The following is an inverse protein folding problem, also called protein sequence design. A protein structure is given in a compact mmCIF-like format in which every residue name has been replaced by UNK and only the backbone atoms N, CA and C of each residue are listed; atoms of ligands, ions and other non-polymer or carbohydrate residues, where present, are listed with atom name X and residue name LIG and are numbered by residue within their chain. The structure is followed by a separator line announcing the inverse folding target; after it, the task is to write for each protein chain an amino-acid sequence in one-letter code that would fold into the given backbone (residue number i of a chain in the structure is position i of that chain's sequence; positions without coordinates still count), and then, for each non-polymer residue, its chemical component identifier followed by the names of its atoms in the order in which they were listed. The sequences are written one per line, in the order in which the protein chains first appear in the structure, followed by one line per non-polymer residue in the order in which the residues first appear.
data_IF_919336187581
#
_entry.id   IF_919336187581
#
_cell.length_a   1.000
_cell.length_b   1.000
_cell.length_c   1.000
_cell.angle_alpha   90.00
_cell.angle_beta   90.00
_cell.angle_gamma   90.00
#
_symmetry.space_group_name_H-M   'P 1'
#
loop_
_entity.id
_entity.type
_entity.pdbx_description
1 polymer ?
#
# COMPACT_ATOMS: atom_id res chain seq x y z
N UNK A 1 3.95 24.29 -1.96
CA UNK A 1 4.74 22.65 -2.24
C UNK A 1 4.29 21.75 -3.58
N UNK A 2 5.52 21.33 -3.99
CA UNK A 2 4.90 20.09 -5.25
C UNK A 2 5.75 19.30 -5.29
N UNK A 3 5.58 18.24 -6.17
CA UNK A 3 6.76 17.07 -6.47
C UNK A 3 6.28 17.40 -7.77
N UNK A 4 7.46 15.81 -8.40
CA UNK A 4 7.27 15.64 -9.59
C UNK A 4 7.88 17.13 -10.66
N UNK A 5 8.49 17.77 -10.07
CA UNK A 5 9.27 19.42 -11.18
C UNK A 5 10.29 18.92 -11.05
N UNK A 6 11.30 18.04 -10.22
CA UNK A 6 13.06 18.09 -9.81
C UNK A 6 13.13 16.41 -10.63
N UNK A 7 14.22 16.32 -11.10
CA UNK A 7 14.92 15.22 -11.41
C UNK A 7 14.97 13.73 -10.27
N UNK A 8 14.13 12.66 -11.04
CA UNK A 8 14.34 11.48 -10.05
C UNK A 8 13.11 11.33 -9.45
N UNK A 9 12.67 10.60 -7.81
CA UNK A 9 11.92 10.29 -7.31
C UNK A 9 10.64 11.44 -7.76
N UNK A 10 9.62 11.70 -8.44
CA UNK A 10 8.81 12.02 -8.20
C UNK A 10 7.89 12.53 -6.86
N UNK A 11 7.80 11.87 -5.93
CA UNK A 11 7.07 11.62 -4.53
C UNK A 11 8.42 12.74 -3.85
N UNK A 12 9.37 12.84 -4.26
CA UNK A 12 9.92 14.10 -3.32
C UNK A 12 9.29 15.53 -3.19
N UNK A 13 8.70 16.13 -2.38
CA UNK A 13 8.08 17.44 -2.41
C UNK A 13 9.22 18.65 -1.96
N UNK A 14 8.90 20.07 -2.85
CA UNK A 14 9.89 21.06 -2.53
C UNK A 14 8.56 21.73 -2.65
N UNK A 15 9.45 23.32 -2.10
CA UNK A 15 8.86 24.17 -2.16
C UNK A 15 8.83 25.57 -3.42
N UNK A 16 8.09 26.00 -4.10
CA UNK A 16 8.26 26.68 -4.72
C UNK A 16 7.43 28.26 -5.01
N UNK A 17 8.23 28.88 -5.50
CA UNK A 17 7.92 30.63 -5.48
C UNK A 17 7.48 30.60 -6.96
N UNK A 18 6.13 31.62 -7.43
CA UNK A 18 5.92 31.84 -8.87
C UNK A 18 4.60 32.66 -8.64
N UNK A 19 5.11 33.52 -9.52
CA UNK A 19 4.26 34.40 -10.02
C UNK A 19 2.75 34.42 -10.39
N UNK A 20 2.20 35.14 -9.63
CA UNK A 20 -0.01 35.23 -10.00
C UNK A 20 0.05 34.78 -11.00
N UNK A 21 0.97 35.31 -12.46
CA UNK A 21 0.59 35.36 -14.17
C UNK A 21 1.04 33.50 -14.31
N UNK A 22 1.63 32.97 -13.59
CA UNK A 22 2.49 31.55 -13.56
C UNK A 22 3.91 31.81 -13.81
N UNK A 23 4.31 32.69 -14.27
CA UNK A 23 5.38 33.15 -14.85
C UNK A 23 6.61 33.42 -13.54
N UNK A 24 7.97 32.63 -13.53
CA UNK A 24 9.01 32.76 -12.75
C UNK A 24 8.72 31.88 -11.68
N UNK A 25 8.73 30.79 -11.98
CA UNK A 25 8.50 29.18 -10.94
C UNK A 25 10.08 29.21 -10.74
N UNK A 26 10.30 29.27 -9.18
CA UNK A 26 11.81 29.19 -8.37
C UNK A 26 11.68 27.77 -7.39
N UNK A 27 12.65 27.13 -7.30
CA UNK A 27 13.02 26.26 -6.44
C UNK A 27 13.36 26.61 -5.33
N UNK A 28 12.68 27.41 -3.81
CA UNK A 28 13.02 27.30 -2.87
C UNK A 28 14.29 26.50 -1.87
N UNK A 29 13.80 25.39 -2.43
CA UNK A 29 14.91 23.72 -1.73
C UNK A 29 14.87 22.98 -2.60
N UNK A 30 15.80 23.23 -3.30
CA UNK A 30 16.59 22.35 -4.18
C UNK A 30 17.64 21.27 -3.44
N UNK A 31 17.42 20.99 -2.13
CA UNK A 31 18.18 20.12 -1.44
C UNK A 31 17.26 18.81 -1.89
N UNK A 32 17.85 17.83 -2.47
CA UNK A 32 16.81 16.41 -2.64
C UNK A 32 16.43 15.82 -1.28
N UNK A 33 15.15 15.78 -1.74
CA UNK A 33 14.11 14.94 -0.22
C UNK A 33 13.06 15.23 -0.23
N UNK A 34 12.61 14.91 0.61
CA UNK A 34 10.73 15.48 0.68
C UNK A 34 10.85 16.74 1.74
N UNK A 35 10.02 18.03 1.66
CA UNK A 35 10.91 18.87 2.32
C UNK A 35 9.57 19.65 2.85
N UNK A 36 9.10 19.36 4.38
CA UNK A 36 8.16 20.19 5.35
C UNK A 36 8.76 21.90 5.32
N UNK A 37 7.79 22.44 5.50
CA UNK A 37 8.10 23.82 5.54
C UNK A 37 7.51 24.43 6.82
N UNK A 38 8.35 25.28 7.19
CA UNK A 38 7.43 26.01 8.69
C UNK A 38 7.86 27.53 8.52
N UNK A 39 6.90 28.33 7.77
CA UNK A 39 7.23 29.72 7.54
C UNK A 39 7.12 30.81 8.99
N UNK A 40 7.82 32.03 8.65
CA UNK A 40 7.33 33.41 9.88
C UNK A 40 6.05 33.45 9.22
N UNK A 41 5.39 35.12 10.23
CA UNK A 41 4.40 34.87 9.71
C UNK A 41 4.45 35.85 8.51
N UNK A 42 5.62 36.88 8.38
CA UNK A 42 5.24 37.77 7.23
C UNK A 42 6.08 36.67 6.17
N UNK A 43 6.69 35.77 6.64
CA UNK A 43 7.33 35.21 5.30
C UNK A 43 8.34 35.62 4.42
N UNK A 44 8.89 36.09 5.68
CA UNK A 44 10.70 36.78 5.22
C UNK A 44 11.66 35.78 5.72
N UNK A 45 11.22 34.64 6.48
CA UNK A 45 11.80 33.46 6.59
C UNK A 45 11.37 32.19 6.47
N UNK A 46 12.36 31.00 6.30
CA UNK A 46 11.45 29.47 6.67
C UNK A 46 12.18 28.60 7.36
N UNK A 47 11.63 27.81 8.08
CA UNK A 47 12.09 26.93 8.35
C UNK A 47 12.07 25.37 7.39
N UNK A 48 12.50 24.81 6.91
CA UNK A 48 12.42 23.49 6.02
C UNK A 48 13.43 22.57 6.67
N UNK A 49 12.81 21.60 7.11
CA UNK A 49 13.23 20.04 7.33
C UNK A 49 12.93 19.11 6.33
N UNK A 50 13.85 18.97 5.49
CA UNK A 50 13.91 17.37 4.84
C UNK A 50 14.83 16.37 5.34
N UNK A 51 14.34 15.38 4.28
CA UNK A 51 14.82 13.87 4.62
C UNK A 51 14.69 13.02 3.19
N UNK A 52 15.46 12.18 2.87
CA UNK A 52 15.11 11.14 1.82
C UNK A 52 14.69 9.42 2.27
N UNK A 53 14.47 8.60 2.00
CA UNK A 53 14.49 7.23 2.93
C UNK A 53 15.40 6.75 3.25
N UNK A 54 16.55 7.33 2.95
CA UNK A 54 18.01 6.96 3.46
C UNK A 54 18.81 8.13 4.04
N UNK A 55 18.29 9.38 4.07
CA UNK A 55 19.32 10.33 4.64
C UNK A 55 17.95 10.97 5.76
N UNK A 56 18.81 11.18 7.46
CA UNK A 56 18.18 11.32 8.14
C UNK A 56 17.72 13.24 8.27
N UNK A 57 16.46 13.53 8.59
CA UNK A 57 16.40 14.74 8.72
C UNK A 57 17.56 16.00 9.08
N UNK A 58 17.41 16.79 8.13
CA UNK A 58 18.01 18.19 8.46
C UNK A 58 17.31 19.26 8.35
N UNK A 59 17.35 20.36 8.95
CA UNK A 59 16.68 21.53 9.63
C UNK A 59 17.47 22.48 9.11
N UNK A 60 17.35 23.16 7.92
CA UNK A 60 18.07 24.77 7.74
C UNK A 60 16.48 25.82 7.79
N UNK A 61 17.21 27.03 8.26
CA UNK A 61 16.71 28.40 8.22
C UNK A 61 16.79 29.09 7.23
N UNK A 62 16.02 29.47 6.29
CA UNK A 62 16.34 29.91 4.74
C UNK A 62 15.58 31.25 4.58
N UNK A 63 15.91 32.25 3.87
CA UNK A 63 15.33 33.41 3.89
C UNK A 63 14.48 33.54 2.35
N UNK A 64 13.18 34.40 2.46
CA UNK A 64 12.45 34.18 1.70
C UNK A 64 12.34 33.77 0.41
N UNK A 65 13.59 34.09 -0.25
CA UNK A 65 14.49 33.98 -1.78
C UNK A 65 15.25 31.89 -1.56
N UNK A 66 15.19 31.19 -0.84
CA UNK A 66 15.29 30.61 -0.60
C UNK A 66 17.10 30.22 0.05
N UNK A 67 17.50 30.95 0.10
CA UNK A 67 19.12 31.18 0.67
C UNK A 67 19.05 30.35 2.15
N UNK A 68 20.12 29.48 1.95
CA UNK A 68 20.68 29.12 3.46
C UNK A 68 20.88 30.16 3.99
N UNK A 69 20.85 30.53 5.17
CA UNK A 69 21.04 31.51 6.16
C UNK A 69 22.08 30.18 7.32
N UNK A 70 21.40 29.49 8.09
CA UNK A 70 22.50 28.38 8.48
C UNK A 70 21.66 27.53 8.93
N UNK A 71 22.07 26.20 9.21
CA UNK A 71 21.99 24.93 9.62
C UNK A 71 21.14 24.93 11.40
N UNK A 72 20.13 24.01 11.43
CA UNK A 72 19.49 24.39 13.59
C UNK A 72 19.69 23.10 13.53
N UNK A 73 19.41 21.74 12.64
CA UNK A 73 20.08 20.68 13.35
C UNK A 73 20.12 19.50 12.10
N UNK A 74 20.50 18.66 12.43
CA UNK A 74 21.18 17.39 11.88
C UNK A 74 20.90 16.30 12.19
N UNK A 75 19.68 15.00 12.18
CA UNK A 75 20.20 13.69 12.81
C UNK A 75 21.00 13.07 12.16
N UNK A 76 21.39 12.17 13.01
CA UNK A 76 22.58 11.16 12.47
C UNK A 76 21.48 10.11 12.58
N UNK A 77 22.00 8.82 12.06
CA UNK A 77 21.34 7.14 12.20
C UNK A 77 22.81 6.29 12.56
N UNK A 78 23.71 6.33 13.12
CA UNK A 78 24.67 5.63 13.57
C UNK A 78 23.98 4.90 14.90
N UNK A 79 23.54 5.15 15.70
CA UNK A 79 22.50 4.55 16.65
C UNK A 79 22.06 3.46 16.34
N UNK A 80 21.36 3.94 15.01
CA UNK A 80 20.23 3.03 14.26
C UNK A 80 20.66 1.73 13.67
N UNK A 81 21.93 2.21 13.03
CA UNK A 81 22.78 1.04 12.20
C UNK A 81 23.69 0.22 12.98
N UNK A 82 24.17 0.64 13.87
CA UNK A 82 24.71 -0.37 14.97
C UNK A 82 23.94 -1.47 15.86
N UNK A 83 22.85 -0.94 15.66
CA UNK A 83 21.51 -1.80 16.26
C UNK A 83 20.38 -2.72 15.22
N UNK A 84 21.60 -2.72 14.05
CA UNK A 84 20.74 -3.49 13.41
C UNK A 84 20.18 -2.88 11.95
N UNK A 85 19.71 -1.58 12.40
CA UNK A 85 18.67 -1.09 11.57
C UNK A 85 19.50 -0.97 9.73
N UNK A 86 18.48 -0.77 8.82
CA UNK A 86 18.95 -0.80 7.62
C UNK A 86 18.43 -0.39 6.68
N UNK A 87 18.80 0.88 5.63
CA UNK A 87 18.07 1.54 4.80
C UNK A 87 17.45 0.67 3.79
N UNK A 88 15.88 1.33 3.24
CA UNK A 88 14.91 0.48 2.04
C UNK A 88 15.67 0.44 0.89
N UNK A 89 15.70 0.00 0.23
CA UNK A 89 15.83 -0.22 -1.16
C UNK A 89 15.23 0.70 -1.98
N UNK A 90 15.54 1.47 -2.31
CA UNK A 90 14.74 2.07 -3.54
C UNK A 90 14.48 2.04 -4.74
N UNK A 91 12.95 1.73 -4.99
CA UNK A 91 13.35 0.33 -6.47
C UNK A 91 12.41 1.86 -7.81
N UNK A 92 12.63 1.64 -8.94
CA UNK A 92 12.15 2.03 -10.11
C UNK A 92 12.15 0.68 -11.11
N UNK A 93 10.63 0.76 -11.53
CA UNK A 93 10.44 -0.36 -12.53
C UNK A 93 8.84 0.28 -13.10
N UNK A 94 9.07 -0.50 -14.41
CA UNK A 94 7.62 -0.35 -14.95
C UNK A 94 6.44 -1.04 -14.76
N UNK A 95 5.72 -0.10 -15.02
CA UNK A 95 3.90 -0.55 -14.84
C UNK A 95 3.78 -1.65 -15.97
N UNK A 96 2.15 -1.94 -15.58
CA UNK A 96 1.58 -3.06 -16.57
C UNK A 96 1.63 -2.77 -18.22
N UNK A 97 1.78 -1.16 -18.65
CA UNK A 97 2.15 -0.71 -20.17
C UNK A 97 3.41 -0.62 -20.69
N UNK A 98 4.13 -1.26 -19.54
CA UNK A 98 5.70 -1.58 -20.42
C UNK A 98 6.49 0.06 -20.10
N UNK A 99 5.53 1.50 -20.15
CA UNK A 99 6.15 2.61 -20.04
C UNK A 99 6.48 3.49 -18.79
N UNK A 100 5.34 3.37 -18.36
CA UNK A 100 4.85 4.31 -16.97
C UNK A 100 6.08 3.83 -15.78
N UNK A 101 6.39 4.91 -15.08
CA UNK A 101 7.35 4.56 -14.34
C UNK A 101 6.81 4.26 -12.87
N UNK A 102 7.05 3.12 -11.90
CA UNK A 102 6.75 2.75 -10.65
C UNK A 102 7.79 3.05 -9.32
N UNK A 103 7.42 3.62 -8.36
CA UNK A 103 8.24 3.85 -7.52
C UNK A 103 8.38 3.23 -6.56
N UNK A 104 9.05 2.58 -5.88
CA UNK A 104 8.59 1.60 -4.22
C UNK A 104 9.61 1.90 -3.85
N UNK A 105 9.81 0.72 -2.49
CA UNK A 105 10.77 0.49 -1.38
C UNK A 105 10.88 -1.24 -1.33
N UNK A 106 11.73 -1.76 -1.24
CA UNK A 106 11.88 -2.97 -1.16
C UNK A 106 13.08 -2.81 0.30
N UNK A 107 12.40 -4.13 0.98
CA UNK A 107 12.99 -4.45 2.12
C UNK A 107 13.59 -5.68 2.37
N UNK A 108 14.62 -6.15 2.38
CA UNK A 108 15.92 -7.54 2.44
C UNK A 108 16.10 -7.95 3.94
N UNK A 109 16.49 -8.77 4.01
CA UNK A 109 16.80 -9.33 5.45
C UNK A 109 18.56 -8.87 5.92
N UNK A 110 19.17 -9.03 7.03
CA UNK A 110 20.33 -8.22 7.75
C UNK A 110 21.05 -9.44 6.58
N UNK A 111 20.62 -10.53 6.88
CA UNK A 111 21.22 -11.99 6.70
C UNK A 111 21.06 -12.48 5.07
N UNK A 112 20.64 -11.46 4.13
CA UNK A 112 20.35 -11.64 2.52
C UNK A 112 21.60 -12.28 1.89
N UNK A 113 21.33 -13.51 1.66
CA UNK A 113 22.39 -14.54 0.55
C UNK A 113 21.81 -14.24 -0.90
N UNK A 114 22.58 -13.88 -1.79
CA UNK A 114 22.13 -13.76 -3.29
C UNK A 114 21.76 -15.67 -3.61
N UNK A 115 22.09 -16.37 -2.62
CA UNK A 115 21.76 -18.22 -3.30
C UNK A 115 21.30 -18.70 -2.39
N UNK A 116 20.88 -17.72 -1.17
CA UNK A 116 19.32 -18.47 -0.38
C UNK A 116 17.85 -18.09 -1.37
N UNK A 117 16.84 -18.94 -1.01
CA UNK A 117 15.54 -18.43 -1.75
C UNK A 117 14.87 -17.93 -0.35
N UNK A 118 14.08 -16.72 -1.11
CA UNK A 118 12.84 -15.98 0.18
C UNK A 118 11.72 -15.97 -0.38
N UNK A 119 11.07 -16.01 0.32
CA UNK A 119 9.27 -15.90 0.23
C UNK A 119 9.16 -14.19 -0.28
N UNK A 120 8.44 -14.18 -0.91
CA UNK A 120 8.40 -12.08 -0.84
C UNK A 120 6.73 -11.79 -0.70
N UNK A 121 6.83 -11.24 0.21
CA UNK A 121 5.71 -10.16 0.84
C UNK A 121 5.47 -8.44 0.08
N UNK A 122 4.01 -8.87 -0.25
CA UNK A 122 3.64 -7.51 -0.89
C UNK A 122 2.75 -6.79 0.13
N UNK A 123 3.60 -5.43 0.51
CA UNK A 123 2.05 -4.88 1.00
C UNK A 123 1.20 -3.52 0.22
N UNK A 124 0.38 -3.35 0.21
CA UNK A 124 -0.45 -3.01 -0.40
C UNK A 124 -1.62 -1.73 0.18
N UNK A 125 -1.54 -0.57 -0.34
CA UNK A 125 -2.75 0.21 0.03
C UNK A 125 -2.99 1.04 -1.62
N UNK A 126 -3.93 0.28 -2.23
CA UNK A 126 -4.19 0.76 -3.07
C UNK A 126 -4.78 1.60 -3.45
N UNK A 127 -5.43 2.21 -2.54
CA UNK A 127 -6.42 4.19 -1.87
C UNK A 127 -6.11 5.05 -3.56
N UNK A 128 -7.27 5.57 -4.04
CA UNK A 128 -6.50 7.00 -4.65
C UNK A 128 -6.06 7.94 -3.77
N UNK A 129 -7.03 8.06 -2.06
CA UNK A 129 -6.30 8.88 -1.76
C UNK A 129 -4.90 8.70 -1.18
N UNK A 130 -4.27 7.43 -1.01
CA UNK A 130 -2.90 7.58 -0.35
C UNK A 130 -2.61 6.15 -1.43
N UNK A 131 -0.76 6.10 -1.26
CA UNK A 131 -0.21 4.99 -1.79
C UNK A 131 0.47 4.02 -0.52
N UNK A 132 1.00 3.05 -1.11
CA UNK A 132 1.34 1.81 -1.04
C UNK A 132 2.89 2.24 -0.26
N UNK A 133 3.54 3.03 -0.49
CA UNK A 133 4.72 3.61 0.12
C UNK A 133 4.43 4.79 1.40
N UNK A 134 3.57 5.36 0.98
CA UNK A 134 3.15 6.96 1.56
C UNK A 134 4.39 8.28 1.23
N UNK A 135 4.93 8.49 1.78
CA UNK A 135 6.46 9.71 1.63
C UNK A 135 7.57 9.09 1.45
N UNK A 136 8.59 9.68 0.49
CA UNK A 136 9.44 9.13 0.77
C UNK A 136 10.90 9.84 1.72
N UNK A 137 10.15 10.32 2.61
CA UNK A 137 10.81 10.62 3.78
C UNK A 137 11.00 9.48 4.88
N UNK A 138 12.14 10.34 5.35
CA UNK A 138 13.28 9.13 6.48
C UNK A 138 12.40 8.41 7.36
N UNK A 139 12.03 7.19 7.65
CA UNK A 139 11.30 7.01 9.38
C UNK A 139 12.18 5.68 9.60
N UNK A 140 12.47 5.66 11.10
CA UNK A 140 12.99 4.49 12.05
C UNK A 140 12.19 2.98 11.73
N UNK A 141 11.12 3.36 11.52
CA UNK A 141 10.17 2.10 11.18
C UNK A 141 9.12 2.45 9.96
N UNK A 142 9.17 1.90 8.92
CA UNK A 142 8.27 2.00 8.28
C UNK A 142 7.03 0.70 8.37
N UNK A 143 6.32 1.01 9.20
CA UNK A 143 5.42 -0.21 9.27
C UNK A 143 6.39 -1.62 10.44
N UNK A 144 5.86 -2.69 10.00
CA UNK A 144 6.88 -3.94 10.38
C UNK A 144 7.77 -4.63 8.99
N UNK A 145 7.95 -3.57 8.28
CA UNK A 145 8.38 -4.07 6.81
C UNK A 145 9.65 -4.79 7.48
N UNK A 146 10.51 -3.79 8.25
CA UNK A 146 12.07 -4.65 8.35
C UNK A 146 11.96 -5.51 9.19
N UNK A 147 11.06 -5.40 10.69
CA UNK A 147 10.81 -7.04 11.28
C UNK A 147 10.47 -8.21 10.54
N UNK A 148 9.41 -7.82 9.42
CA UNK A 148 8.98 -8.99 8.31
C UNK A 148 10.60 -9.48 7.98
N UNK A 149 10.90 -8.55 7.04
CA UNK A 149 12.53 -8.78 6.24
C UNK A 149 13.28 -9.60 7.49
N UNK A 150 13.65 -9.49 8.46
CA UNK A 150 14.49 -10.08 9.63
C UNK A 150 13.70 -11.25 10.35
N UNK A 151 12.33 -11.50 9.80
CA UNK A 151 11.75 -13.14 9.67
C UNK A 151 12.25 -13.73 8.41
N UNK A 152 13.21 -13.37 7.71
CA UNK A 152 13.30 -14.07 6.25
C UNK A 152 12.72 -13.79 4.93
N UNK A 153 11.76 -12.68 4.90
CA UNK A 153 10.87 -11.96 3.95
C UNK A 153 11.54 -11.37 3.32
N UNK A 154 11.77 -10.97 1.63
CA UNK A 154 11.67 -10.15 1.43
C UNK A 154 10.17 -9.08 1.04
N UNK A 155 10.82 -8.42 1.53
CA UNK A 155 9.10 -7.26 1.20
C UNK A 155 9.23 -6.12 0.67
N UNK A 156 7.83 -6.12 -0.34
CA UNK A 156 8.01 -4.89 -1.55
C UNK A 156 6.70 -4.41 -1.45
N UNK A 157 6.72 -2.49 -1.25
CA UNK A 157 5.74 -1.80 -1.91
C UNK A 157 5.81 -1.16 -2.48
N UNK A 158 4.88 -0.67 -3.51
CA UNK A 158 5.05 -0.21 -4.93
C UNK A 158 3.76 1.00 -4.91
N UNK A 159 4.22 1.83 -5.34
CA UNK A 159 2.92 2.61 -5.56
C UNK A 159 2.52 2.79 -7.32
N UNK A 160 1.49 1.65 -7.57
CA UNK A 160 0.82 1.71 -8.58
C UNK A 160 -0.17 2.72 -9.32
N UNK A 161 -0.22 2.18 -10.83
CA UNK A 161 -1.28 3.76 -11.28
C UNK A 161 -1.91 3.85 -10.62
N UNK A 162 -2.94 4.73 -10.38
CA UNK A 162 -4.13 5.08 -9.33
C UNK A 162 -3.95 5.79 -8.18
N UNK A 163 -2.82 5.60 -7.84
CA UNK A 163 -2.42 6.40 -6.48
C UNK A 163 -1.93 7.61 -6.47
N UNK A 164 -2.14 8.87 -5.73
CA UNK A 164 -1.87 10.05 -5.69
C UNK A 164 -0.35 10.33 -5.86
N UNK A 165 -0.46 11.76 -6.21
CA UNK A 165 0.94 12.53 -6.13
C UNK A 165 1.96 12.40 -7.24
N UNK A 166 1.11 11.94 -8.24
CA UNK A 166 1.68 12.25 -9.29
C UNK A 166 0.66 12.87 -10.82
N UNK A 167 0.42 12.58 -11.96
CA UNK A 167 -0.04 13.02 -12.93
C UNK A 167 -1.31 12.56 -12.61
N UNK A 168 -2.55 13.50 -13.21
CA UNK A 168 -3.78 13.12 -13.34
C UNK A 168 -4.26 12.17 -13.83
N UNK A 169 -3.66 11.85 -15.01
CA UNK A 169 -3.57 10.61 -16.17
C UNK A 169 -3.35 9.01 -14.96
N UNK A 170 -2.06 9.41 -14.33
CA UNK A 170 -1.59 8.35 -13.63
C UNK A 170 -2.77 7.95 -12.44
N UNK A 171 -3.27 9.08 -11.85
CA UNK A 171 -4.25 9.20 -10.44
C UNK A 171 -5.42 8.21 -10.92
N UNK A 172 -5.95 8.96 -12.26
CA UNK A 172 -7.08 8.87 -13.31
C UNK A 172 -7.28 6.94 -13.84
N UNK A 173 -6.21 6.16 -13.65
CA UNK A 173 -6.31 5.07 -14.06
C UNK A 173 -6.68 4.34 -13.22
N UNK A 174 -7.21 4.40 -11.80
CA UNK A 174 -8.01 3.86 -10.54
C UNK A 174 -9.57 3.86 -10.99
N UNK A 175 -10.11 4.92 -11.23
CA UNK A 175 -11.38 5.78 -11.98
C UNK A 175 -11.78 4.23 -12.57
N UNK A 176 -13.48 3.98 -11.75
CA UNK A 176 -14.28 3.47 -12.26
C UNK A 176 -13.48 1.95 -12.49
N UNK A 177 -12.60 1.71 -11.81
CA UNK A 177 -11.75 0.06 -11.59
C UNK A 177 -11.20 -0.14 -10.88
N UNK A 178 -12.17 -0.07 -9.79
CA UNK A 178 -11.41 0.15 -8.19
C UNK A 178 -11.15 -1.57 -8.45
N UNK A 179 -11.65 -2.83 -8.60
CA UNK A 179 -11.81 -3.71 -8.69
C UNK A 179 -9.86 -4.29 -8.68
N UNK A 180 -9.61 -3.60 -9.72
CA UNK A 180 -7.93 -3.75 -10.42
C UNK A 180 -6.90 -3.26 -8.83
N UNK A 181 -7.65 -2.31 -8.12
CA UNK A 181 -6.34 -2.51 -7.01
C UNK A 181 -5.38 -1.94 -7.39
N UNK A 182 -4.86 -1.69 -8.58
CA UNK A 182 -3.03 -1.81 -8.78
C UNK A 182 -2.71 -2.68 -9.17
N UNK A 183 -3.26 -3.93 -8.99
CA UNK A 183 -2.71 -5.61 -8.81
C UNK A 183 -1.60 -6.05 -9.80
N UNK A 184 -1.63 -5.81 -11.29
CA UNK A 184 -1.49 -5.83 -12.03
C UNK A 184 0.17 -5.40 -11.87
N UNK A 185 0.10 -4.14 -11.63
CA UNK A 185 1.25 -3.40 -12.03
C UNK A 185 2.39 -3.68 -10.73
N UNK A 186 1.54 -4.20 -9.23
CA UNK A 186 2.11 -4.82 -8.34
C UNK A 186 3.22 -6.10 -8.43
N UNK A 187 2.10 -7.07 -9.62
CA UNK A 187 2.55 -8.09 -9.78
C UNK A 187 3.87 -8.14 -10.88
N UNK A 188 3.72 -6.90 -11.81
CA UNK A 188 4.88 -6.23 -12.68
C UNK A 188 6.37 -5.85 -11.93
N UNK A 189 5.78 -5.30 -10.98
CA UNK A 189 6.92 -5.19 -10.35
C UNK A 189 8.08 -6.23 -9.76
N UNK A 190 6.96 -7.25 -9.06
CA UNK A 190 7.67 -7.84 -8.17
C UNK A 190 8.54 -9.09 -9.40
N UNK A 191 7.75 -8.99 -10.51
CA UNK A 191 8.27 -9.53 -11.17
C UNK A 191 9.71 -9.38 -12.05
N UNK A 192 9.84 -7.66 -12.52
CA UNK A 192 10.62 -7.31 -12.62
C UNK A 192 12.19 -7.02 -11.33
N UNK A 193 11.80 -7.17 -10.61
CA UNK A 193 12.85 -7.27 -8.84
C UNK A 193 13.21 -8.52 -8.46
N UNK A 194 12.32 -9.68 -9.36
CA UNK A 194 12.81 -10.94 -8.66
C UNK A 194 13.96 -11.10 -10.00
N UNK A 195 13.95 -10.83 -11.17
CA UNK A 195 15.26 -10.99 -12.13
C UNK A 195 16.47 -9.88 -11.83
N UNK A 196 16.21 -8.85 -10.97
CA UNK A 196 17.52 -8.09 -10.83
C UNK A 196 17.98 -9.06 -9.25
N UNK A 197 17.02 -9.51 -8.50
CA UNK A 197 17.41 -9.61 -6.80
C UNK A 197 16.86 -11.60 -7.11
N UNK A 198 17.95 -12.12 -7.62
CA UNK A 198 17.72 -13.80 -7.74
C UNK A 198 17.44 -14.60 -6.35
N UNK A 199 17.56 -14.40 -5.70
CA UNK A 199 17.08 -14.46 -3.79
C UNK A 199 15.41 -14.11 -4.16
N UNK A 200 14.84 -13.79 -4.58
CA UNK A 200 13.17 -13.59 -4.75
C UNK A 200 12.64 -15.09 -4.94
N UNK A 201 11.78 -15.56 -4.37
CA UNK A 201 11.38 -16.97 -4.81
C UNK A 201 9.86 -16.33 -5.10
N UNK A 202 9.34 -16.49 -6.25
CA UNK A 202 8.21 -15.93 -7.04
C UNK A 202 7.20 -17.47 -6.38
N UNK A 203 7.24 -18.76 -6.25
CA UNK A 203 6.53 -19.36 -5.61
C UNK A 203 5.87 -19.66 -4.50
N UNK A 204 6.29 -18.45 -3.94
CA UNK A 204 6.01 -18.24 -2.02
C UNK A 204 5.97 -16.80 -2.16
N UNK A 205 4.90 -16.17 -3.12
CA UNK A 205 4.20 -14.79 -2.81
C UNK A 205 3.16 -14.60 -1.70
N UNK A 206 3.17 -13.84 -0.59
CA UNK A 206 2.25 -13.17 0.25
C UNK A 206 1.84 -12.02 0.12
N UNK A 207 0.60 -11.77 0.67
CA UNK A 207 0.34 -10.19 0.55
C UNK A 207 -0.63 -9.51 1.72
N UNK A 208 -0.16 -8.48 1.96
CA UNK A 208 -1.01 -8.15 2.55
C UNK A 208 -1.85 -6.23 2.93
N UNK A 209 -2.68 -6.46 3.69
CA UNK A 209 -3.20 -4.63 3.97
C UNK A 209 -4.32 -4.72 4.62
N UNK A 210 -4.56 -3.23 5.23
CA UNK A 210 -6.00 -2.79 6.11
C UNK A 210 -6.71 -1.92 5.30
N UNK A 211 -7.72 -1.92 5.55
CA UNK A 211 -9.06 -1.24 5.05
C UNK A 211 -8.88 -1.58 3.58
N UNK A 212 -9.00 0.18 2.56
CA UNK A 212 -8.73 -0.21 1.42
C UNK A 212 -7.35 -1.73 0.94
N UNK A 213 -6.64 -1.85 1.47
CA UNK A 213 -5.62 -2.51 1.46
C UNK A 213 -6.17 -4.05 1.96
N UNK A 214 -6.75 -4.62 2.69
CA UNK A 214 -8.00 -5.74 2.91
C UNK A 214 -8.68 -5.58 1.86
N UNK A 215 -9.13 -5.10 1.27
CA UNK A 215 -10.04 -4.84 -0.37
C UNK A 215 -9.08 -5.74 -1.18
N UNK A 216 -8.31 -5.14 -0.90
CA UNK A 216 -7.16 -5.43 -2.41
C UNK A 216 -6.14 -7.05 -2.08
N UNK A 217 -6.01 -6.96 -0.95
CA UNK A 217 -5.17 -8.44 -0.13
C UNK A 217 -6.39 -9.24 -0.98
N UNK A 218 -7.44 -9.55 -0.27
CA UNK A 218 -8.70 -10.65 -0.91
C UNK A 218 -8.67 -10.69 -2.18
N UNK A 219 -8.89 -9.45 -2.97
CA UNK A 219 -9.41 -9.19 -4.30
C UNK A 219 -7.77 -9.72 -4.87
N UNK A 220 -6.43 -10.00 -4.53
CA UNK A 220 -4.94 -10.39 -4.94
C UNK A 220 -5.34 -11.95 -5.41
N UNK A 221 -5.72 -12.59 -3.78
CA UNK A 221 -6.13 -13.77 -3.97
C UNK A 221 -7.27 -14.58 -4.88
N UNK A 222 -7.89 -13.40 -5.02
CA UNK A 222 -9.49 -14.46 -6.17
C UNK A 222 -9.03 -13.99 -7.50
N UNK A 223 -8.47 -12.63 -7.43
CA UNK A 223 -8.32 -12.54 -8.65
C UNK A 223 -6.71 -12.98 -9.34
N UNK A 224 -5.63 -13.54 -9.06
CA UNK A 224 -4.36 -13.71 -9.30
C UNK A 224 -4.03 -14.80 -8.44
N UNK A 225 -5.02 -16.04 -8.11
CA UNK A 225 -4.27 -17.12 -7.48
C UNK A 225 -3.54 -18.19 -7.70
N UNK A 226 -2.60 -17.86 -9.07
CA UNK A 226 -1.81 -18.40 -9.67
C UNK A 226 -0.08 -17.94 -9.26
N UNK A 227 -0.69 -16.22 -8.89
CA UNK A 227 0.42 -15.40 -8.30
C UNK A 227 0.62 -15.20 -6.76
N UNK A 228 -0.33 -15.14 -6.06
CA UNK A 228 -0.49 -15.26 -4.80
C UNK A 228 -0.82 -15.90 -3.87
N UNK A 229 0.10 -16.78 -3.30
CA UNK A 229 -0.26 -18.09 -2.13
C UNK A 229 -1.05 -17.32 -0.95
N UNK A 230 -0.82 -16.73 -0.25
CA UNK A 230 -1.02 -16.14 1.26
C UNK A 230 -1.53 -14.64 1.34
N UNK A 231 -2.96 -14.26 1.51
CA UNK A 231 -3.42 -13.08 2.00
C UNK A 231 -3.63 -13.13 3.00
N UNK A 232 -3.04 -11.65 4.06
CA UNK A 232 -3.70 -11.53 5.31
C UNK A 232 -4.94 -9.85 4.78
N UNK A 233 -6.14 -9.88 5.02
CA UNK A 233 -7.30 -8.98 5.01
C UNK A 233 -7.50 -8.56 5.86
N UNK A 234 -7.17 -7.53 6.67
CA UNK A 234 -7.74 -6.37 7.43
C UNK A 234 -8.54 -5.53 7.54
N UNK A 235 -9.82 -5.60 7.58
CA UNK A 235 -11.00 -4.00 8.11
C UNK A 235 -11.44 -4.06 6.35
N UNK A 236 -11.25 -4.98 5.36
CA UNK A 236 -11.49 -4.70 4.06
C UNK A 236 -13.06 -4.00 3.67
N UNK A 237 -13.10 -2.93 2.64
CA UNK A 237 -14.86 -3.09 2.50
C UNK A 237 -14.68 -3.80 0.74
N UNK A 238 -15.03 -4.95 0.87
CA UNK A 238 -15.04 -5.94 0.32
C UNK A 238 -16.02 -6.08 -1.12
N UNK A 239 -16.98 -4.78 -0.64
CA UNK A 239 -18.04 -4.59 -1.78
C UNK A 239 -18.69 -3.01 -1.59
N UNK A 240 -17.76 -2.27 -2.13
CA UNK A 240 -18.11 -1.17 -2.21
C UNK A 240 -19.87 -0.26 -1.99
N UNK A 241 -20.68 -1.31 -2.48
CA UNK A 241 -22.31 -0.45 -2.17
C UNK A 241 -22.84 -0.67 -0.83
N UNK A 242 -21.93 -1.69 0.19
CA UNK A 242 -21.88 -1.59 1.45
C UNK A 242 -20.53 -0.57 2.50
N UNK A 243 -20.39 0.41 1.58
CA UNK A 243 -19.49 1.44 1.84
C UNK A 243 -20.26 2.43 2.26
N UNK A 244 -19.40 3.81 2.12
CA UNK A 244 -19.46 4.80 2.13
C UNK A 244 -19.79 5.40 0.48
N UNK A 245 -21.25 6.12 0.49
CA UNK A 245 -21.42 6.29 -0.78
C UNK A 245 -20.66 7.07 -1.57
N UNK A 246 -20.33 8.37 -1.00
CA UNK A 246 -19.43 9.22 -1.48
C UNK A 246 -18.27 8.83 -1.86
N UNK A 247 -17.42 8.55 -1.46
CA UNK A 247 -16.65 7.82 -1.38
C UNK A 247 -16.89 6.63 -2.65
N UNK A 248 -17.59 5.96 -2.63
CA UNK A 248 -17.51 4.84 -3.67
C UNK A 248 -17.95 5.55 -4.81
N UNK A 249 -18.72 6.32 -5.20
CA UNK A 249 -19.39 6.96 -6.00
C UNK A 249 -18.32 7.75 -6.72
N UNK A 250 -17.38 8.48 -5.71
CA UNK A 250 -16.58 9.72 -6.46
C UNK A 250 -15.03 8.66 -7.30
N UNK A 251 -15.05 7.34 -6.70
CA UNK A 251 -13.37 6.76 -7.27
C UNK A 251 -14.61 5.67 -8.49
N UNK A 252 -15.07 5.12 -7.95
CA UNK A 252 -15.78 4.18 -9.24
C UNK A 252 -17.21 4.81 -9.84
N UNK A 253 -17.91 6.02 -9.46
CA UNK A 253 -18.63 6.08 -10.55
C UNK A 253 -20.08 5.76 -9.90
N UNK A 254 -20.62 6.17 -10.51
CA UNK A 254 -22.86 6.26 -10.26
C UNK A 254 -22.46 4.68 -10.52
N UNK A 255 -23.45 3.92 -9.41
CA UNK A 255 -24.41 2.50 -9.67
C UNK A 255 -24.82 2.50 -10.94
N UNK A 256 -24.39 1.68 -12.13
CA UNK A 256 -24.63 1.77 -13.40
C UNK A 256 -25.19 0.36 -13.93
N UNK A 257 -25.91 -0.26 -14.87
CA UNK A 257 -26.02 -1.49 -15.02
C UNK A 257 -25.17 -1.83 -16.33
N UNK A 258 -24.71 -2.95 -15.89
CA UNK A 258 -23.60 -3.40 -17.16
C UNK A 258 -24.73 -4.14 -18.57
N UNK A 259 -24.04 -3.55 -19.61
CA UNK A 259 -24.90 -3.68 -20.48
C UNK A 259 -26.05 -4.84 -20.78
N UNK A 260 -27.47 -4.61 -21.00
CA UNK A 260 -28.30 -5.25 -21.62
C UNK A 260 -27.74 -6.11 -22.75
N UNK A 261 -27.25 -7.37 -22.69
CA UNK A 261 -27.31 -8.25 -24.24
C UNK A 261 -28.28 -8.41 -24.20
N UNK A 262 -28.83 -7.09 -25.91
CA UNK A 262 -30.20 -7.16 -26.03
C UNK A 262 -31.17 -8.49 -26.80
N UNK A 263 -30.73 -9.89 -26.65
CA UNK A 263 -31.30 -10.81 -27.70
C UNK A 263 -31.60 -12.02 -26.19
N UNK A 264 -31.58 -11.77 -24.70
CA UNK A 264 -31.99 -12.72 -24.35
C UNK A 264 -34.01 -12.05 -23.55
N UNK A 265 -34.99 -12.57 -24.05
CA UNK A 265 -36.20 -12.41 -23.70
C UNK A 265 -36.64 -13.47 -22.59
N UNK A 266 -35.88 -13.81 -22.01
CA UNK A 266 -36.01 -15.07 -20.43
C UNK A 266 -36.51 -13.82 -19.36
N UNK A 267 -37.30 -13.74 -18.71
CA UNK A 267 -37.91 -13.84 -17.53
C UNK A 267 -37.04 -12.80 -16.48
N UNK A 268 -37.97 -11.88 -16.08
CA UNK A 268 -38.45 -10.92 -14.69
C UNK A 268 -38.04 -11.13 -13.89
N UNK A 269 -36.58 -11.56 -13.46
CA UNK A 269 -35.71 -11.27 -12.72
C UNK A 269 -33.92 -11.57 -12.69
N UNK A 270 -33.55 -11.48 -14.06
CA UNK A 270 -32.18 -11.14 -13.98
C UNK A 270 -31.50 -10.09 -13.37
N UNK A 271 -30.80 -10.31 -12.29
CA UNK A 271 -30.29 -9.02 -11.46
C UNK A 271 -29.33 -8.44 -12.52
N UNK A 272 -29.50 -7.81 -12.94
CA UNK A 272 -28.54 -7.16 -14.25
C UNK A 272 -27.44 -6.45 -12.87
N UNK A 273 -26.25 -7.10 -14.01
CA UNK A 273 -24.44 -7.10 -13.27
C UNK A 273 -24.71 -5.55 -13.60
N UNK A 274 -24.21 -5.08 -12.40
CA UNK A 274 -23.66 -3.44 -12.25
C UNK A 274 -22.07 -3.92 -12.08
N UNK A 275 -21.58 -2.16 -12.94
CA UNK A 275 -20.26 -1.67 -12.68
C UNK A 275 -19.82 -1.94 -11.00
N UNK A 276 -20.28 -1.99 -9.99
CA UNK A 276 -19.95 -2.45 -9.00
C UNK A 276 -19.77 -4.01 -8.63
N UNK A 277 -20.50 -5.19 -9.44
CA UNK A 277 -20.40 -6.14 -9.63
C UNK A 277 -19.15 -6.77 -9.64
N UNK A 278 -17.96 -6.32 -10.83
CA UNK A 278 -16.89 -6.08 -10.99
C UNK A 278 -15.97 -5.40 -9.91
N UNK A 279 -15.90 -5.35 -9.14
CA UNK A 279 -15.63 -4.88 -7.93
C UNK A 279 -15.70 -5.50 -6.68
N UNK A 280 -16.94 -6.37 -6.40
CA UNK A 280 -16.94 -7.18 -4.97
C UNK A 280 -16.37 -8.11 -4.64
N UNK A 281 -15.54 -8.55 -4.30
CA UNK A 281 -14.93 -10.01 -3.70
C UNK A 281 -15.43 -11.33 -3.96
N UNK A 282 -16.58 -10.89 -3.05
CA UNK A 282 -17.53 -12.04 -2.19
C UNK A 282 -18.20 -12.78 -4.21
N UNK A 283 -18.04 -12.04 -5.26
CA UNK A 283 -18.12 -13.25 -6.33
C UNK A 283 -17.33 -13.84 -6.72
N UNK A 284 -15.69 -13.80 -6.39
CA UNK A 284 -15.04 -14.21 -6.70
C UNK A 284 -14.52 -15.13 -5.97
N UNK A 285 -14.89 -15.55 -4.94
CA UNK A 285 -14.54 -16.70 -4.05
C UNK A 285 -14.36 -18.06 -4.42
N UNK A 286 -14.92 -18.20 -5.80
CA UNK A 286 -14.68 -19.80 -6.35
C UNK A 286 -13.71 -19.57 -6.71
N UNK A 287 -12.46 -18.41 -7.03
CA UNK A 287 -11.30 -18.65 -7.40
C UNK A 287 -10.30 -18.85 -6.06
N UNK A 288 -10.75 -18.83 -5.12
CA UNK A 288 -9.47 -18.97 -4.11
C UNK A 288 -9.06 -20.29 -3.92
N UNK A 289 -7.67 -20.59 -4.25
CA UNK A 289 -6.81 -21.64 -4.01
C UNK A 289 -5.48 -21.67 -3.26
N UNK A 290 -5.25 -20.14 -2.50
CA UNK A 290 -4.21 -20.28 -1.32
C UNK A 290 -4.65 -20.01 -0.01
N UNK A 291 -4.02 -19.57 1.16
CA UNK A 291 -4.25 -19.17 2.60
C UNK A 291 -4.79 -18.20 2.51
N UNK A 292 -5.87 -17.68 2.87
CA UNK A 292 -6.57 -16.12 3.45
C UNK A 292 -6.94 -16.71 4.95
N UNK A 293 -6.40 -15.03 5.50
CA UNK A 293 -7.12 -14.54 7.00
C UNK A 293 -7.56 -13.65 6.71
N UNK A 294 -8.77 -13.26 7.50
CA UNK A 294 -9.38 -12.03 7.52
C UNK A 294 -9.59 -11.90 8.56
N UNK A 295 -9.49 -10.48 8.80
CA UNK A 295 -9.28 -9.68 10.30
C UNK A 295 -10.44 -8.66 10.25
N UNK A 296 -11.46 -8.81 11.27
CA UNK A 296 -11.99 -7.24 11.38
C UNK A 296 -12.61 -6.79 12.85
N UNK A 297 -12.60 -5.55 13.24
CA UNK A 297 -13.70 -4.88 13.97
C UNK A 297 -14.77 -5.41 14.12
N UNK A 298 -15.28 -5.40 15.11
CA UNK A 298 -16.87 -6.06 14.99
C UNK A 298 -17.48 -4.16 15.65
N UNK A 299 -16.76 -3.20 16.31
CA UNK A 299 -17.21 -2.16 16.34
C UNK A 299 -16.79 -0.93 15.60
N UNK A 300 -16.55 -1.40 13.84
CA UNK A 300 -15.74 -0.95 13.23
C UNK A 300 -16.95 0.38 12.56
N UNK A 301 -16.68 1.66 13.10
CA UNK A 301 -17.88 2.68 12.11
C UNK A 301 -17.37 3.33 10.79
N UNK A 302 -15.96 2.44 10.06
CA UNK A 302 -15.48 3.17 9.01
C UNK A 302 -16.20 2.24 7.82
N UNK A 303 -15.37 0.87 7.88
CA UNK A 303 -15.80 -0.46 7.02
C UNK A 303 -16.39 -0.89 7.91
N UNK A 304 -18.29 -0.97 7.87
CA UNK A 304 -18.79 -1.82 8.22
C UNK A 304 -18.74 -2.99 8.40
N UNK A 305 -18.29 -3.82 9.41
CA UNK A 305 -18.31 -5.53 9.27
C UNK A 305 -19.47 -6.69 8.52
N UNK A 306 -20.37 -5.96 8.31
CA UNK A 306 -20.94 -6.49 7.36
C UNK A 306 -20.21 -6.91 6.00
N UNK A 307 -19.23 -5.92 5.34
CA UNK A 307 -18.44 -6.29 4.35
C UNK A 307 -17.58 -7.78 3.98
N UNK A 308 -16.97 -7.51 5.81
CA UNK A 308 -16.44 -8.90 5.69
C UNK A 308 -17.46 -10.39 5.85
N UNK A 309 -18.48 -10.05 6.36
CA UNK A 309 -19.47 -11.07 6.43
C UNK A 309 -20.08 -11.63 5.22
N UNK A 310 -20.35 -10.47 4.15
CA UNK A 310 -20.33 -10.84 2.66
C UNK A 310 -19.66 -12.36 2.15
N UNK A 311 -18.16 -11.42 2.46
CA UNK A 311 -17.42 -12.54 1.87
C UNK A 311 -17.06 -14.09 2.80
N UNK A 312 -17.41 -13.80 3.73
CA UNK A 312 -17.15 -15.26 4.76
C UNK A 312 -18.66 -16.10 4.13
N UNK A 313 -19.76 -15.39 3.91
CA UNK A 313 -20.62 -16.29 3.48
C UNK A 313 -20.89 -16.92 2.35
N UNK A 314 -20.02 -16.18 1.00
CA UNK A 314 -20.18 -16.85 0.02
C UNK A 314 -18.65 -17.95 -0.13
N UNK A 315 -17.78 -17.84 1.02
CA UNK A 315 -16.82 -18.39 1.07
C UNK A 315 -17.13 -19.89 1.90
N UNK A 316 -18.02 -19.74 2.68
CA UNK A 316 -19.09 -20.98 3.25
C UNK A 316 -19.86 -21.50 1.93
N UNK A 317 -20.84 -21.07 1.40
CA UNK A 317 -21.48 -21.49 0.31
C UNK A 317 -20.54 -22.25 -0.69
N UNK A 318 -19.10 -22.00 -1.57
CA UNK A 318 -18.14 -22.36 -1.82
C UNK A 318 -17.51 -23.48 -1.42
N UNK A 319 -17.59 -23.63 0.06
CA UNK A 319 -17.02 -24.76 0.34
C UNK A 319 -15.50 -24.58 0.21
N UNK A 320 -15.05 -23.07 0.87
CA UNK A 320 -13.17 -22.58 1.05
C UNK A 320 -13.04 -22.84 2.61
N UNK A 321 -11.88 -23.12 2.17
CA UNK A 321 -11.22 -23.33 3.96
C UNK A 321 -10.36 -21.65 3.80
N UNK A 322 -10.63 -21.04 4.86
CA UNK A 322 -10.53 -19.74 5.57
C UNK A 322 -10.66 -19.67 7.13
N UNK A 323 -9.48 -18.16 7.37
CA UNK A 323 -8.95 -18.36 8.67
C UNK A 323 -9.97 -17.01 8.94
N UNK A 324 -10.58 -17.14 10.14
CA UNK A 324 -10.83 -15.58 10.52
C UNK A 324 -10.58 -14.86 12.03
N UNK A 325 -10.28 -13.63 12.18
CA UNK A 325 -10.01 -12.98 13.28
C UNK A 325 -11.67 -12.31 13.81
N UNK A 326 -12.29 -12.00 14.49
CA UNK A 326 -12.90 -10.71 14.77
C UNK A 326 -12.66 -10.56 16.44
N UNK A 327 -12.39 -9.26 16.29
CA UNK A 327 -12.57 -8.47 17.57
C UNK A 327 -13.73 -7.79 17.81
N UNK A 328 -14.07 -8.18 18.86
CA UNK A 328 -16.05 -8.06 19.14
C UNK A 328 -15.77 -6.60 19.87
N UNK A 329 -14.95 -5.89 20.51
CA UNK A 329 -14.49 -4.73 20.84
C UNK A 329 -13.83 -3.79 20.40
N UNK A 330 -13.35 -3.65 19.27
CA UNK A 330 -12.49 -2.84 18.29
C UNK A 330 -13.37 -2.32 17.44
N UNK A 331 -12.65 -1.12 16.99
CA UNK A 331 -12.76 -0.19 15.81
C UNK A 331 -12.22 -0.41 14.62
N UNK A 332 -11.66 0.44 13.41
CA UNK A 332 -11.34 -0.09 12.57
C UNK A 332 -9.63 0.13 12.67
N UNK A 333 -8.80 0.52 13.63
CA UNK A 333 -7.43 -0.15 13.55
C UNK A 333 -7.16 -1.00 14.89
N UNK A 334 -8.48 -1.51 15.51
CA UNK A 334 -8.07 -2.33 16.15
C UNK A 334 -7.58 -1.83 17.99
N UNK A 335 -6.70 -1.02 18.04
CA UNK A 335 -6.37 0.02 19.18
C UNK A 335 -5.31 -0.96 19.61
N UNK A 336 -5.58 -1.05 21.06
CA UNK A 336 -4.55 -2.18 21.61
C UNK A 336 -4.42 -3.49 21.58
N UNK A 337 -4.88 -4.13 20.77
CA UNK A 337 -4.76 -5.07 20.09
C UNK A 337 -4.13 -5.28 18.44
N UNK A 338 -3.78 -3.93 18.42
CA UNK A 338 -2.91 -4.13 17.35
C UNK A 338 -1.80 -5.25 16.91
N UNK A 339 -0.50 -5.12 18.14
CA UNK A 339 -0.21 -6.32 18.04
C UNK A 339 -0.44 -7.72 18.48
N UNK A 340 -1.18 -8.03 18.75
CA UNK A 340 -1.67 -8.75 18.69
C UNK A 340 -2.38 -9.50 17.00
N UNK A 341 -2.74 -8.80 16.56
CA UNK A 341 -2.84 -8.74 14.80
C UNK A 341 -1.61 -8.51 14.41
N UNK A 342 -1.00 -7.60 14.64
CA UNK A 342 0.54 -7.78 14.08
C UNK A 342 0.89 -9.28 14.21
N UNK A 343 1.15 -9.71 15.40
CA UNK A 343 1.93 -11.27 15.59
C UNK A 343 0.84 -12.49 14.94
N UNK A 344 -0.38 -12.40 15.09
CA UNK A 344 -1.10 -13.48 13.92
C UNK A 344 -0.65 -12.96 12.28
N UNK A 345 -0.72 -12.03 11.93
CA UNK A 345 -0.19 -11.91 10.52
C UNK A 345 1.45 -12.46 10.54
N UNK A 346 2.34 -12.08 11.21
CA UNK A 346 3.63 -12.68 11.22
C UNK A 346 3.29 -14.36 11.11
N UNK A 347 2.65 -15.16 12.21
CA UNK A 347 2.99 -15.87 12.45
C UNK A 347 1.66 -16.84 11.24
N UNK A 348 0.82 -16.30 10.61
CA UNK A 348 0.48 -17.06 9.50
C UNK A 348 1.26 -17.09 8.46
N UNK A 349 2.14 -15.95 7.81
CA UNK A 349 3.40 -15.71 6.41
C UNK A 349 4.42 -16.84 7.11
N UNK A 350 4.63 -17.22 8.16
CA UNK A 350 5.76 -17.63 9.02
C UNK A 350 5.58 -19.19 8.52
N UNK A 351 4.13 -19.63 9.51
CA UNK A 351 3.72 -20.80 8.29
C UNK A 351 3.24 -21.51 6.81
N UNK A 352 2.66 -20.56 6.21
CA UNK A 352 2.04 -20.56 4.92
C UNK A 352 2.92 -20.64 3.76
N UNK A 353 3.63 -19.80 4.23
CA UNK A 353 5.06 -19.19 3.12
C UNK A 353 6.39 -20.15 3.07
N UNK A 354 6.83 -20.22 4.66
CA UNK A 354 7.86 -20.96 5.39
C UNK A 354 7.81 -22.26 5.46
N UNK A 355 6.51 -22.65 5.70
CA UNK A 355 6.45 -24.04 6.25
C UNK A 355 6.84 -24.57 7.68
N UNK A 356 6.93 -23.36 8.52
CA UNK A 356 7.59 -23.08 9.84
C UNK A 356 6.19 -22.90 10.96
N UNK A 357 6.65 -23.90 12.36
CA UNK A 357 5.57 -23.59 12.85
C UNK A 357 6.18 -22.21 14.01
N UNK A 358 5.12 -21.60 13.67
CA UNK A 358 5.75 -19.97 14.54
C UNK A 358 5.25 -20.28 16.21
N UNK A 359 6.49 -19.60 16.87
CA UNK A 359 6.21 -19.83 19.17
C UNK A 359 4.98 -19.93 19.40
N UNK A 360 4.50 -20.44 20.11
CA UNK A 360 2.89 -20.71 20.82
C UNK A 360 2.55 -18.89 22.11
N UNK A 361 1.72 -18.41 21.64
CA UNK A 361 1.79 -17.52 23.07
C UNK A 361 2.81 -16.27 23.08
N UNK A 362 3.74 -15.85 22.31
CA UNK A 362 4.51 -15.29 21.87
C UNK A 362 3.80 -13.82 21.89
N UNK A 363 4.17 -12.98 22.77
CA UNK A 363 3.55 -11.22 23.23
C UNK A 363 5.02 -11.03 23.05
N UNK A 364 4.60 -9.54 22.58
CA UNK A 364 5.20 -7.76 22.36
C UNK A 364 5.21 -7.29 23.79
N UNK A 365 6.53 -7.15 24.05
CA UNK A 365 6.66 -5.94 25.90
C UNK A 365 6.24 -5.25 25.65
#
# INVERSE_FOLDING_TARGET
TAGGKEKGNPYHVYLYKVNFNGNNLICLTPEMGSHSINPSSNWDYFVTTYSTTKTAPKSILKDRDGKNLFQLSSSNTDNLKSNGWQEPLEFNVKARDDKTDLFGLMYIPSFYDKNDKYPVLNYIYPGPQSGSVGNYSFMVARRDFQALAELGFIVVAVDAMGTPGRSKSFHDAYYGNMGDNGLPDNIKAIEQLSKKYSGMDLSRVGIWGHSGGGFASTAALLRYPDFYDVAVSSSGNHDNRNYEADWGEKWHGLLEPLGIDSKDNSSEYDVKKTNYDIQANQLFVENLKGKLLIAHGMLDDNVPPSNTMLVVDELIKANKDFDLILFPNKRHGYGDMSNYMMRRKWDYFVKHLKGLEPPKGFSFN
#
